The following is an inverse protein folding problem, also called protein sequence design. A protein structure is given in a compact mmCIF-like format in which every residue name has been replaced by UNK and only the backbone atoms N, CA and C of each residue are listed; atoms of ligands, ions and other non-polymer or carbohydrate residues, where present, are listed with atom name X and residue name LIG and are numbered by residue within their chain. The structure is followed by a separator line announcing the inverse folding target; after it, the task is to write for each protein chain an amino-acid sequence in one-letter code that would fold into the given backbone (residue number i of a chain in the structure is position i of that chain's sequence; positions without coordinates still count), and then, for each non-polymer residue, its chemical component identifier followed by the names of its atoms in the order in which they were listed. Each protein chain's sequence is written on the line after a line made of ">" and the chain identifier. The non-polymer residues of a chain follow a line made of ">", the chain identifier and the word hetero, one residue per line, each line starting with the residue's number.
data_IF_552840348475
#
_entry.id   IF_552840348475
#
_cell.length_a   1.000
_cell.length_b   1.000
_cell.length_c   1.000
_cell.angle_alpha   90.00
_cell.angle_beta   90.00
_cell.angle_gamma   90.00
#
_symmetry.space_group_name_H-M   'P 1'
#
loop_
_entity.id
_entity.type
_entity.pdbx_description
1 polymer ?
#
# COMPACT_ATOMS: atom_id res chain seq x y z
N UNK A 1 -26.06 39.81 38.74
CA UNK A 1 -25.42 38.94 38.61
C UNK A 1 -26.07 37.63 37.86
N UNK A 2 -25.98 36.80 37.27
CA UNK A 2 -26.59 35.69 36.38
C UNK A 2 -26.96 35.76 35.65
N UNK A 3 -26.72 36.59 34.07
CA UNK A 3 -27.64 36.18 32.87
C UNK A 3 -26.06 36.25 31.67
N UNK A 4 -25.04 35.48 31.70
CA UNK A 4 -24.18 35.48 30.32
C UNK A 4 -23.34 34.30 30.88
N UNK A 5 -24.36 33.01 30.56
CA UNK A 5 -23.35 32.26 30.42
C UNK A 5 -24.32 30.91 29.58
N UNK A 6 -24.58 30.96 28.32
CA UNK A 6 -25.61 29.71 27.63
C UNK A 6 -25.30 30.36 26.47
N UNK A 7 -25.03 29.47 25.40
CA UNK A 7 -25.20 29.96 23.73
C UNK A 7 -23.23 30.40 23.39
N UNK A 8 -22.84 28.88 23.81
CA UNK A 8 -21.37 29.21 23.32
C UNK A 8 -20.91 28.17 23.33
N UNK A 9 -21.36 27.50 22.78
CA UNK A 9 -21.38 25.72 23.36
C UNK A 9 -21.71 24.82 22.12
N UNK A 10 -22.03 25.39 20.67
CA UNK A 10 -22.97 25.07 19.44
C UNK A 10 -22.35 24.72 18.33
N UNK A 11 -20.56 24.78 18.29
CA UNK A 11 -19.85 24.70 17.30
C UNK A 11 -18.22 24.13 17.36
N UNK A 12 -18.28 22.96 18.29
CA UNK A 12 -17.08 22.33 18.60
C UNK A 12 -17.57 20.60 18.09
N UNK A 13 -18.39 20.19 17.19
CA UNK A 13 -19.20 19.27 16.76
C UNK A 13 -18.22 19.12 15.36
N UNK A 14 -17.75 19.89 14.82
CA UNK A 14 -17.23 19.63 13.38
C UNK A 14 -15.92 18.91 13.44
N UNK A 15 -15.89 17.89 14.32
CA UNK A 15 -14.54 17.06 13.99
C UNK A 15 -14.32 16.68 13.04
N UNK A 16 -13.67 17.22 12.23
CA UNK A 16 -13.32 17.29 10.62
C UNK A 16 -12.37 15.67 10.96
N UNK A 17 -13.08 14.89 10.06
CA UNK A 17 -13.08 13.48 9.43
C UNK A 17 -12.28 13.84 7.95
N UNK A 18 -11.26 14.49 8.20
CA UNK A 18 -10.31 14.68 6.74
C UNK A 18 -9.07 13.95 7.45
N UNK A 19 -9.07 13.11 8.15
CA UNK A 19 -7.90 12.00 7.48
C UNK A 19 -8.14 10.84 6.70
N UNK A 20 -8.25 11.34 5.78
CA UNK A 20 -8.67 9.99 4.81
C UNK A 20 -7.62 8.96 5.30
N UNK A 21 -8.50 7.27 5.47
CA UNK A 21 -7.61 6.50 5.96
C UNK A 21 -6.91 5.41 5.33
N UNK A 22 -5.45 5.52 5.28
CA UNK A 22 -4.29 5.14 4.46
C UNK A 22 -5.75 4.02 3.82
N UNK A 23 -6.16 2.97 4.57
CA UNK A 23 -7.41 1.65 3.91
C UNK A 23 -8.11 2.29 2.61
N UNK A 24 -8.84 3.80 3.08
CA UNK A 24 -9.24 4.24 1.43
C UNK A 24 -8.60 4.74 0.49
N UNK A 25 -7.52 5.35 0.75
CA UNK A 25 -6.67 6.50 0.10
C UNK A 25 -5.72 5.31 -0.93
N UNK A 26 -5.64 4.19 -0.56
CA UNK A 26 -4.64 2.50 -1.01
C UNK A 26 -5.34 2.28 -2.24
N UNK A 27 -6.80 1.76 -2.70
CA UNK A 27 -8.09 1.64 -3.44
C UNK A 27 -7.25 2.76 -4.79
N UNK A 28 -7.46 1.67 -6.01
CA UNK A 28 -7.06 1.81 -7.08
C UNK A 28 -5.38 0.91 -7.80
N UNK A 29 -4.98 1.58 -9.02
CA UNK A 29 -3.89 0.95 -9.18
C UNK A 29 -2.60 1.94 -9.26
N UNK A 30 -1.68 1.14 -9.27
CA UNK A 30 -0.50 2.14 -8.77
C UNK A 30 0.67 1.71 -9.33
N UNK A 31 0.96 2.44 -10.21
CA UNK A 31 2.20 1.74 -11.13
C UNK A 31 3.63 2.40 -10.45
N UNK A 32 4.57 1.86 -10.83
CA UNK A 32 5.87 1.59 -10.27
C UNK A 32 6.65 2.49 -11.23
N UNK A 33 7.08 3.88 -10.74
CA UNK A 33 7.94 4.54 -11.86
C UNK A 33 9.55 3.95 -11.57
N UNK A 34 9.58 4.35 -10.42
CA UNK A 34 11.18 3.79 -9.42
C UNK A 34 11.26 2.65 -8.48
N UNK A 35 12.40 2.31 -8.32
CA UNK A 35 12.45 1.46 -7.23
C UNK A 35 13.83 1.76 -6.44
N UNK A 36 13.89 1.96 -5.72
CA UNK A 36 15.09 2.61 -4.48
C UNK A 36 15.17 1.05 -3.66
N UNK A 37 16.68 0.69 -3.77
CA UNK A 37 17.22 -0.56 -3.21
C UNK A 37 18.47 -0.46 -2.29
N UNK A 38 18.46 -0.48 -1.34
CA UNK A 38 19.85 -0.35 -0.44
C UNK A 38 20.66 -1.25 -0.76
N UNK A 39 20.38 -2.36 -0.75
CA UNK A 39 21.61 -3.12 -0.94
C UNK A 39 22.21 -3.52 -2.11
N UNK A 40 23.54 -3.98 -2.24
CA UNK A 40 24.31 -4.38 -3.14
C UNK A 40 24.08 -5.75 -3.69
N UNK A 41 23.45 -6.59 -3.19
CA UNK A 41 22.84 -7.76 -3.10
C UNK A 41 22.44 -8.03 -4.82
N UNK A 42 22.90 -9.17 -5.61
CA UNK A 42 22.66 -9.02 -7.03
C UNK A 42 21.24 -9.84 -6.86
N UNK A 43 20.68 -10.58 -5.80
CA UNK A 43 18.91 -10.80 -5.93
C UNK A 43 18.21 -9.88 -5.49
N UNK A 44 18.92 -8.76 -4.69
CA UNK A 44 17.56 -7.32 -4.52
C UNK A 44 17.93 -6.95 -5.51
N UNK A 45 19.00 -6.62 -6.33
CA UNK A 45 19.01 -6.16 -7.37
C UNK A 45 18.18 -6.38 -8.31
N UNK A 46 18.09 -7.60 -8.98
CA UNK A 46 17.27 -8.51 -9.70
C UNK A 46 16.01 -8.05 -9.94
N UNK A 47 15.32 -8.46 -8.68
CA UNK A 47 13.93 -8.25 -7.20
C UNK A 47 13.83 -6.74 -7.95
N UNK A 48 14.70 -5.72 -7.71
CA UNK A 48 14.35 -4.31 -7.94
C UNK A 48 13.30 -4.17 -9.45
N UNK A 49 14.27 -4.79 -10.48
CA UNK A 49 14.21 -4.61 -11.84
C UNK A 49 12.57 -5.31 -12.10
N UNK A 50 12.38 -6.43 -11.52
CA UNK A 50 11.25 -6.95 -11.36
C UNK A 50 9.69 -5.92 -10.78
N UNK A 51 10.05 -5.31 -10.26
CA UNK A 51 9.08 -4.40 -9.84
C UNK A 51 8.95 -3.50 -10.46
N UNK A 52 10.67 -2.75 -11.68
CA UNK A 52 10.42 -1.47 -12.46
C UNK A 52 8.82 -1.99 -13.80
N UNK A 53 8.08 -0.90 -13.70
CA UNK A 53 7.02 -0.61 -14.34
C UNK A 53 5.66 -1.80 -13.67
N UNK A 54 6.04 -2.35 -13.06
CA UNK A 54 4.61 -3.13 -12.61
C UNK A 54 3.40 -2.44 -11.95
N UNK A 55 2.51 -3.16 -11.91
CA UNK A 55 1.59 -2.02 -11.22
C UNK A 55 1.15 -3.09 -10.14
N UNK A 56 0.60 -2.56 -9.16
CA UNK A 56 0.08 -2.95 -8.02
C UNK A 56 -1.80 -2.56 -7.39
N UNK A 57 -2.58 -3.81 -7.91
CA UNK A 57 -3.96 -3.03 -7.68
C UNK A 57 -4.26 -3.62 -6.66
N UNK A 58 -5.25 -2.31 -5.54
CA UNK A 58 -6.00 -2.94 -4.44
C UNK A 58 -7.68 -2.42 -4.94
N UNK A 59 -8.02 -3.38 -4.97
CA UNK A 59 -9.90 -3.17 -5.47
C UNK A 59 -10.01 -3.26 -3.70
N UNK A 60 -11.54 -2.58 -3.91
CA UNK A 60 -12.31 -2.46 -3.03
C UNK A 60 -13.33 -3.50 -2.13
N UNK A 61 -13.21 -4.88 -3.10
CA UNK A 61 -13.50 -6.04 -2.46
C UNK A 61 -12.42 -6.87 -1.89
N UNK A 62 -11.53 -6.31 -1.58
CA UNK A 62 -10.18 -6.65 -1.20
C UNK A 62 -9.03 -7.86 -2.03
N UNK A 63 -9.70 -8.09 -3.37
CA UNK A 63 -9.04 -8.22 -4.11
C UNK A 63 -7.82 -7.91 -4.43
N UNK A 64 -6.73 -8.45 -4.41
CA UNK A 64 -5.35 -8.11 -4.63
C UNK A 64 -4.74 -8.26 -5.92
N UNK A 65 -4.30 -7.66 -6.90
CA UNK A 65 -3.64 -7.41 -8.36
C UNK A 65 -2.43 -7.34 -8.79
N UNK A 66 -0.99 -8.22 -9.30
CA UNK A 66 -0.35 -7.56 -9.51
C UNK A 66 -0.36 -8.40 -10.85
N UNK A 67 0.51 -6.88 -11.86
CA UNK A 67 0.82 -6.88 -13.39
C UNK A 67 2.33 -6.28 -13.12
N UNK A 68 3.65 -7.46 -13.94
CA UNK A 68 4.71 -6.89 -14.72
C UNK A 68 4.78 -7.31 -16.16
N UNK A 69 5.59 -5.78 -17.02
CA UNK A 69 5.68 -6.10 -18.53
C UNK A 69 7.09 -7.23 -18.48
N UNK A 70 7.68 -6.97 -17.36
CA UNK A 70 9.20 -7.89 -17.37
C UNK A 70 8.77 -9.43 -17.34
N UNK A 71 9.62 -10.15 -18.62
CA UNK A 71 9.62 -11.50 -18.50
C UNK A 71 10.77 -12.35 -18.06
N UNK A 72 10.83 -11.79 -16.41
CA UNK A 72 12.08 -12.73 -16.14
C UNK A 72 11.46 -14.01 -15.21
N UNK A 73 12.71 -15.23 -14.89
CA UNK A 73 11.86 -15.72 -13.97
C UNK A 73 11.19 -15.67 -12.76
N UNK A 74 12.04 -14.81 -12.48
CA UNK A 74 11.63 -14.09 -10.81
C UNK A 74 10.52 -13.49 -10.73
N UNK A 75 10.26 -12.60 -11.76
CA UNK A 75 8.62 -12.09 -11.92
C UNK A 75 7.61 -12.83 -12.23
N UNK A 76 8.16 -14.18 -13.35
CA UNK A 76 6.85 -15.65 -13.02
C UNK A 76 6.53 -15.98 -12.11
N UNK A 77 7.65 -16.16 -10.80
CA UNK A 77 7.69 -16.56 -9.85
C UNK A 77 6.53 -16.16 -8.73
N UNK A 78 7.21 -14.32 -8.79
CA UNK A 78 5.96 -13.77 -7.79
C UNK A 78 4.94 -13.60 -8.23
N UNK A 79 4.53 -13.40 -9.82
CA UNK A 79 2.62 -13.31 -10.36
C UNK A 79 1.75 -14.15 -10.21
N UNK A 80 2.79 -15.64 -10.03
CA UNK A 80 2.27 -17.01 -9.51
C UNK A 80 2.18 -16.76 -8.05
N UNK A 81 3.01 -16.50 -7.15
CA UNK A 81 2.73 -16.01 -5.38
C UNK A 81 1.63 -15.08 -5.44
N UNK A 82 1.56 -14.14 -6.24
CA UNK A 82 0.56 -13.02 -6.03
C UNK A 82 -0.44 -13.38 -6.43
N UNK A 83 -1.20 -14.54 -7.38
CA UNK A 83 -1.91 -15.01 -8.19
C UNK A 83 -3.12 -14.79 -7.30
N UNK A 84 -4.58 -14.19 -7.62
CA UNK A 84 -5.65 -14.71 -6.35
C UNK A 84 -5.33 -14.13 -5.16
N UNK A 85 -4.32 -12.85 -4.75
CA UNK A 85 -4.29 -13.02 -3.47
C UNK A 85 -5.36 -11.64 -3.14
N UNK A 86 -5.63 -11.52 -1.69
CA UNK A 86 -6.56 -10.56 -0.71
C UNK A 86 -5.38 -9.53 -0.20
N UNK A 87 -5.87 -8.37 -0.05
CA UNK A 87 -5.41 -7.42 1.01
C UNK A 87 -5.94 -6.80 1.90
N UNK A 88 -5.43 -6.85 3.25
CA UNK A 88 -6.41 -6.25 4.15
C UNK A 88 -5.18 -5.13 4.72
N UNK A 89 -5.79 -4.60 5.76
CA UNK A 89 -4.89 -3.33 6.51
C UNK A 89 -5.04 -4.20 8.24
N UNK A 90 -3.82 -3.64 8.19
CA UNK A 90 -3.84 -4.24 9.83
C UNK A 90 -3.52 -2.76 10.46
N UNK A 91 -4.41 -2.46 11.33
CA UNK A 91 -4.77 -0.76 11.93
C UNK A 91 -3.60 -1.23 13.22
N UNK A 92 -2.97 -2.09 13.85
CA UNK A 92 -2.24 -2.49 14.94
C UNK A 92 -1.24 -2.15 14.53
N UNK A 93 -0.50 -2.23 13.39
CA UNK A 93 0.91 -2.59 12.96
C UNK A 93 1.08 -0.96 11.63
N UNK A 94 -0.18 -0.89 11.34
CA UNK A 94 -0.52 0.69 10.24
C UNK A 94 0.25 0.07 8.42
N UNK A 95 -0.25 -1.32 8.52
CA UNK A 95 0.56 -1.88 7.18
C UNK A 95 -0.49 -2.53 6.66
N UNK A 96 -0.54 -2.54 5.30
CA UNK A 96 -1.18 -3.50 4.28
C UNK A 96 -0.39 -4.92 4.39
N UNK A 97 -1.45 -5.86 4.38
CA UNK A 97 -0.95 -7.53 4.00
C UNK A 97 -1.75 -7.73 2.76
N UNK A 98 -0.81 -8.73 2.52
CA UNK A 98 -1.11 -9.61 1.27
C UNK A 98 -1.25 -11.25 1.18
N UNK A 99 -2.26 -11.36 1.22
CA UNK A 99 -2.17 -13.08 0.68
C UNK A 99 -3.72 -13.32 1.23
N UNK A 100 -3.93 -14.84 2.01
CA UNK A 100 -4.98 -15.71 2.28
C UNK A 100 -5.11 -15.49 3.08
N UNK A 101 -7.00 -15.55 3.98
CA UNK A 101 -7.09 -16.08 5.05
C UNK A 101 -6.44 -17.96 6.02
N UNK A 102 -6.05 -18.49 4.54
CA UNK A 102 -5.21 -20.09 4.69
C UNK A 102 -3.56 -19.37 5.30
N UNK A 103 -3.33 -18.74 4.22
CA UNK A 103 -1.97 -18.19 4.52
C UNK A 103 -1.65 -17.07 6.08
N UNK A 104 -2.77 -16.41 6.59
CA UNK A 104 -2.99 -15.47 7.21
C UNK A 104 -2.79 -14.23 6.84
N UNK A 105 -2.41 -14.21 5.36
CA UNK A 105 -2.25 -13.15 5.21
C UNK A 105 -0.73 -12.66 5.37
N UNK A 106 0.30 -13.63 5.45
CA UNK A 106 1.78 -13.55 5.35
C UNK A 106 2.45 -13.18 3.72
N UNK A 107 2.21 -13.30 3.61
CA UNK A 107 2.79 -13.62 1.78
C UNK A 107 3.50 -12.01 1.57
N UNK A 108 2.92 -10.96 1.74
CA UNK A 108 3.62 -9.41 1.75
C UNK A 108 3.36 -8.45 2.68
N UNK A 109 4.28 -8.04 3.28
CA UNK A 109 3.73 -6.76 3.98
C UNK A 109 4.06 -5.41 3.63
N UNK A 110 3.46 -4.35 3.34
CA UNK A 110 4.03 -3.06 2.70
C UNK A 110 3.13 -2.43 3.61
N UNK A 111 4.67 -1.26 4.36
CA UNK A 111 4.57 -0.04 4.81
C UNK A 111 4.28 1.17 4.05
N UNK A 112 2.87 2.04 3.47
CA UNK A 112 2.26 2.65 2.30
C UNK A 112 2.34 4.49 2.91
N UNK A 113 3.01 5.05 2.32
CA UNK A 113 3.38 6.85 2.74
C UNK A 113 2.27 7.02 1.12
N UNK A 114 0.84 7.84 1.18
CA UNK A 114 0.33 8.25 0.24
C UNK A 114 0.36 9.06 0.31
N UNK A 115 0.53 10.68 -0.67
CA UNK A 115 0.07 11.90 -1.08
C UNK A 115 -0.06 12.46 -2.24
N UNK A 116 -0.68 12.98 -2.23
CA UNK A 116 -0.78 13.28 -3.96
C UNK A 116 -1.05 12.75 -5.44
N UNK A 117 -1.97 11.40 -4.99
CA UNK A 117 -1.64 10.16 -6.17
C UNK A 117 -0.37 10.47 -6.25
N UNK A 118 0.51 9.93 -5.39
CA UNK A 118 1.63 9.38 -5.23
C UNK A 118 1.97 8.62 -3.62
N UNK A 119 2.62 7.92 -4.12
CA UNK A 119 3.12 6.74 -2.96
C UNK A 119 4.65 6.42 -3.07
N UNK A 120 4.91 5.85 -1.39
CA UNK A 120 6.10 5.02 -1.52
C UNK A 120 6.10 4.03 -0.93
N UNK A 121 6.18 3.05 -1.20
CA UNK A 121 5.38 1.38 -0.75
C UNK A 121 6.98 0.97 -0.46
N UNK A 122 7.49 0.82 0.85
CA UNK A 122 8.31 -0.06 1.58
C UNK A 122 7.78 -1.40 1.77
N UNK A 123 8.44 -2.37 0.93
CA UNK A 123 7.61 -3.75 1.04
C UNK A 123 8.97 -4.72 2.51
N UNK A 124 8.05 -5.25 3.39
CA UNK A 124 8.31 -5.94 4.77
C UNK A 124 9.76 -6.47 4.68
N UNK A 125 9.46 -7.45 3.55
CA UNK A 125 10.05 -8.68 3.40
C UNK A 125 11.64 -8.65 2.71
N UNK A 126 11.50 -7.52 2.42
CA UNK A 126 12.68 -6.83 1.65
C UNK A 126 13.46 -5.36 1.84
N UNK A 127 14.66 -4.83 1.29
CA UNK A 127 14.73 -3.57 0.97
C UNK A 127 14.87 -2.82 0.44
N UNK A 128 13.66 -3.24 -0.32
CA UNK A 128 12.90 -2.40 -1.17
C UNK A 128 11.79 -1.50 -1.07
N UNK A 129 12.05 -0.23 -1.66
CA UNK A 129 11.06 1.33 -1.57
C UNK A 129 10.78 1.19 -3.13
N UNK A 130 8.92 0.87 -3.11
CA UNK A 130 8.94 1.05 -4.41
C UNK A 130 8.17 2.69 -4.55
N UNK A 131 8.60 3.38 -5.68
CA UNK A 131 7.68 4.81 -5.86
C UNK A 131 6.41 4.76 -6.86
N UNK A 132 5.54 4.90 -6.92
CA UNK A 132 4.60 4.59 -7.69
C UNK A 132 3.50 6.10 -7.82
N UNK A 133 2.88 5.65 -8.83
CA UNK A 133 2.11 7.04 -9.30
C UNK A 133 0.38 6.23 -9.49
N UNK A 134 -0.74 6.83 -8.67
CA UNK A 134 -2.27 5.73 -9.28
C UNK A 134 -2.26 6.61 -10.77
N UNK A 135 -3.23 5.25 -11.33
CA UNK A 135 -3.14 5.76 -12.48
C UNK A 135 -5.09 5.22 -12.55
#
# INVERSE_FOLDING_TARGET
>A
MKQLLFVTFFFLSLNAKSQTAIQDQIIGSWKVENVVVKSNNKEMIELSQAFKNSVLSFKKNQDFNFTSSQKTKLISMFTQMLQNQKWIFDEKRNMIKIGTFKDRYTIMGITAKIENKKACFRLDETELNLELVKI
#
